data_IF_005195308226
#
_entry.id   IF_005195308226
#
_cell.length_a   1.000
_cell.length_b   1.000
_cell.length_c   1.000
_cell.angle_alpha   90.00
_cell.angle_beta   90.00
_cell.angle_gamma   90.00
#
_symmetry.space_group_name_H-M   'P 1'
#
loop_
_entity.id
_entity.type
_entity.pdbx_description
1 polymer ?
#
# COMPACT_ATOMS: atom_id res chain seq x y z
N UNK A 1 10.67 -10.88 -53.79
CA UNK A 1 12.07 -10.19 -52.75
C UNK A 1 11.57 -9.35 -51.73
N UNK A 2 10.87 -8.31 -52.06
CA UNK A 2 10.30 -6.65 -51.86
C UNK A 2 8.91 -7.20 -51.02
N UNK A 3 8.12 -8.16 -51.84
CA UNK A 3 6.96 -8.65 -50.51
C UNK A 3 7.17 -9.40 -48.83
N UNK A 4 8.20 -10.10 -49.29
CA UNK A 4 8.89 -10.60 -48.41
C UNK A 4 9.54 -9.67 -47.10
N UNK A 5 10.32 -8.27 -47.55
CA UNK A 5 10.82 -7.66 -46.44
C UNK A 5 9.28 -6.49 -46.36
N UNK A 6 8.26 -5.93 -46.90
CA UNK A 6 6.97 -5.81 -46.51
C UNK A 6 6.09 -6.04 -45.39
N UNK A 7 6.39 -7.67 -45.23
CA UNK A 7 5.98 -8.37 -44.80
C UNK A 7 6.54 -8.34 -43.51
N UNK A 8 8.03 -8.19 -43.65
CA UNK A 8 8.72 -8.67 -42.50
C UNK A 8 9.03 -7.16 -41.45
N UNK A 9 9.20 -5.97 -42.53
CA UNK A 9 8.83 -5.05 -41.80
C UNK A 9 7.47 -4.53 -41.07
N UNK A 10 6.60 -4.84 -41.62
CA UNK A 10 5.36 -4.28 -41.16
C UNK A 10 5.23 -5.61 -40.14
N UNK A 11 5.57 -6.67 -39.84
CA UNK A 11 5.67 -7.63 -38.35
C UNK A 11 6.25 -6.80 -37.54
N UNK A 12 7.74 -6.15 -37.71
CA UNK A 12 8.24 -5.41 -36.66
C UNK A 12 7.65 -4.40 -36.14
N UNK A 13 6.74 -3.50 -36.86
CA UNK A 13 5.98 -2.37 -36.62
C UNK A 13 5.06 -3.15 -35.54
N UNK A 14 4.43 -3.81 -36.29
CA UNK A 14 3.22 -4.38 -35.33
C UNK A 14 3.52 -4.82 -33.77
N UNK A 15 4.40 -5.94 -33.73
CA UNK A 15 5.35 -6.40 -32.90
C UNK A 15 5.55 -5.17 -31.84
N UNK A 16 6.62 -4.31 -32.80
CA UNK A 16 7.00 -2.67 -31.42
C UNK A 16 5.35 -1.95 -31.06
N UNK A 17 4.73 -1.72 -31.76
CA UNK A 17 3.52 -1.58 -31.22
C UNK A 17 2.47 -2.10 -29.91
N UNK A 18 2.56 -3.41 -29.99
CA UNK A 18 1.81 -4.11 -28.99
C UNK A 18 2.96 -3.95 -27.69
N UNK A 19 4.12 -4.44 -27.93
CA UNK A 19 5.25 -4.24 -26.82
C UNK A 19 4.90 -2.70 -25.98
N UNK A 20 5.13 -1.50 -27.14
CA UNK A 20 4.69 -0.18 -25.96
C UNK A 20 3.43 -0.16 -25.83
N UNK A 21 2.49 -0.36 -26.38
CA UNK A 21 1.14 -0.30 -25.68
C UNK A 21 0.76 -1.67 -24.63
N UNK A 22 1.61 -2.83 -24.50
CA UNK A 22 1.55 -3.35 -23.12
C UNK A 22 2.80 -3.17 -22.26
N UNK A 23 3.93 -1.89 -22.40
CA UNK A 23 4.66 -1.12 -21.44
C UNK A 23 4.08 -0.30 -20.71
N UNK A 24 3.01 0.62 -22.08
CA UNK A 24 2.87 1.95 -21.38
C UNK A 24 1.21 1.53 -20.76
N UNK A 25 0.33 0.70 -20.85
CA UNK A 25 -1.03 0.28 -20.56
C UNK A 25 -1.38 -0.88 -19.59
N UNK A 26 -0.31 -1.81 -18.96
CA UNK A 26 -0.22 -2.99 -18.36
C UNK A 26 0.78 -2.45 -17.14
N UNK A 27 2.15 -2.12 -17.85
CA UNK A 27 3.51 -2.88 -16.77
C UNK A 27 3.27 -0.85 -15.89
N UNK A 28 3.35 -0.11 -16.78
CA UNK A 28 3.35 1.33 -16.63
C UNK A 28 2.27 1.35 -15.89
N UNK A 29 1.05 0.73 -15.62
CA UNK A 29 -0.21 1.98 -15.24
C UNK A 29 -0.04 1.58 -13.46
N UNK A 30 -0.48 3.22 -12.93
CA UNK A 30 -0.71 2.94 -11.76
C UNK A 30 -1.57 4.41 -11.50
N UNK A 31 -1.91 4.42 -10.11
CA UNK A 31 -2.73 5.16 -9.61
C UNK A 31 -2.13 6.93 -9.76
N UNK A 32 -2.85 7.87 -10.41
CA UNK A 32 -2.55 9.38 -9.96
C UNK A 32 -2.70 9.77 -8.71
N UNK A 33 -1.66 10.80 -7.84
CA UNK A 33 -1.83 11.05 -7.06
C UNK A 33 -3.38 11.38 -6.26
N UNK A 34 -3.23 11.47 -5.21
CA UNK A 34 -4.03 11.96 -4.19
C UNK A 34 -4.30 13.39 -4.39
N UNK A 35 -5.62 13.83 -4.62
CA UNK A 35 -6.04 15.35 -5.63
C UNK A 35 -5.74 16.15 -3.96
N UNK A 36 -4.78 17.04 -4.55
CA UNK A 36 -4.88 18.39 -3.53
C UNK A 36 -3.70 18.14 -2.24
N UNK A 37 -3.25 19.25 -1.96
CA UNK A 37 -2.61 18.95 -0.70
C UNK A 37 -3.18 18.83 0.68
N UNK A 38 -3.12 17.70 1.57
CA UNK A 38 -3.72 17.51 2.61
C UNK A 38 -3.22 17.14 3.98
N UNK A 39 -3.35 17.61 5.40
CA UNK A 39 -2.97 16.99 6.68
C UNK A 39 -3.66 15.53 7.13
N UNK A 40 -4.56 15.43 5.87
CA UNK A 40 -5.54 13.71 7.00
C UNK A 40 -4.97 12.90 5.83
N UNK A 41 -4.84 11.91 5.86
CA UNK A 41 -4.69 10.69 4.93
C UNK A 41 -5.74 9.81 5.49
N UNK A 42 -6.55 9.24 4.59
CA UNK A 42 -7.62 8.31 4.74
C UNK A 42 -7.04 7.43 3.49
N UNK A 43 -6.65 6.01 4.24
CA UNK A 43 -6.31 4.89 3.47
C UNK A 43 -6.96 3.54 3.53
N UNK A 44 -6.87 2.70 2.63
CA UNK A 44 -7.28 1.17 3.48
C UNK A 44 -6.61 0.01 2.38
N UNK A 45 -6.15 -0.79 3.03
CA UNK A 45 -4.86 -1.73 2.93
C UNK A 45 -5.82 -3.37 2.34
N UNK A 46 -5.78 -3.89 1.32
CA UNK A 46 -6.77 -4.85 0.75
C UNK A 46 -5.52 -6.07 0.16
N UNK A 47 -6.10 -7.09 0.08
CA UNK A 47 -5.95 -8.34 -0.39
C UNK A 47 -5.92 -8.55 -2.44
N UNK A 48 -7.48 -7.92 -2.02
CA UNK A 48 -7.72 -7.75 -3.82
C UNK A 48 -7.95 -6.49 -4.25
N UNK A 49 -7.26 -5.62 -4.58
CA UNK A 49 -7.84 -4.15 -5.04
C UNK A 49 -9.36 -4.19 -5.68
N UNK A 50 -10.15 -5.39 -6.69
CA UNK A 50 -11.35 -5.71 -7.23
C UNK A 50 -12.72 -5.44 -5.53
N UNK A 51 -11.62 -5.79 -4.49
CA UNK A 51 -12.63 -6.21 -3.35
C UNK A 51 -12.75 -5.33 -2.08
N UNK A 52 -11.94 -4.28 -2.57
CA UNK A 52 -11.90 -3.32 -1.22
C UNK A 52 -13.27 -2.74 -1.01
N UNK A 53 -13.33 -2.21 0.15
CA UNK A 53 -14.91 -1.39 0.86
C UNK A 53 -14.54 -0.58 0.35
N UNK A 54 -14.00 0.52 0.16
CA UNK A 54 -14.22 2.04 -0.21
C UNK A 54 -13.91 2.32 -1.28
N UNK A 55 -13.02 1.95 -1.59
CA UNK A 55 -12.45 2.79 -3.06
C UNK A 55 -11.73 1.03 -4.07
N UNK A 56 -13.15 0.19 -4.56
CA UNK A 56 -12.43 -1.07 -5.21
C UNK A 56 -11.89 -0.28 -6.94
N UNK A 57 -10.64 -1.23 -7.15
CA UNK A 57 -10.12 -0.96 -8.42
C UNK A 57 -10.52 -2.15 -9.71
N UNK A 58 -11.37 -2.69 -9.78
CA UNK A 58 -11.96 -3.76 -10.49
C UNK A 58 -11.26 -3.34 -11.74
N UNK A 59 -11.27 -2.29 -12.33
CA UNK A 59 -10.56 -2.42 -14.19
C UNK A 59 -9.29 -1.78 -13.77
N UNK A 60 -8.05 -2.33 -12.55
CA UNK A 60 -7.11 -2.15 -12.46
C UNK A 60 -6.34 -3.06 -13.20
N UNK A 61 -5.06 -3.29 -13.65
CA UNK A 61 -5.01 -4.50 -14.89
C UNK A 61 -4.01 -5.58 -13.86
N UNK A 62 -4.03 -4.93 -12.41
CA UNK A 62 -3.67 -6.14 -11.01
C UNK A 62 -4.99 -5.99 -10.29
N UNK A 63 -6.49 -6.60 -10.43
CA UNK A 63 -7.23 -6.68 -9.76
C UNK A 63 -7.08 -7.26 -8.66
N UNK A 64 -6.44 -8.20 -8.47
CA UNK A 64 -5.97 -9.36 -7.68
C UNK A 64 -4.99 -8.90 -6.82
N UNK A 65 -4.65 -8.20 -7.16
CA UNK A 65 -3.33 -7.98 -5.74
C UNK A 65 -3.56 -6.67 -4.83
N UNK A 66 -2.85 -7.14 -3.47
CA UNK A 66 -2.53 -6.78 -2.69
C UNK A 66 -2.60 -5.04 -2.63
N UNK A 67 -2.95 -3.80 -2.59
CA UNK A 67 -2.89 -2.20 -2.13
C UNK A 67 -3.08 -1.67 -1.38
N UNK A 68 -2.68 -0.32 -0.86
CA UNK A 68 -3.27 0.61 -0.62
C UNK A 68 -3.98 1.53 -1.95
N UNK A 69 -4.99 1.91 -0.99
CA UNK A 69 -6.22 2.94 -1.69
C UNK A 69 -5.97 4.25 -0.92
N UNK A 70 -6.53 5.02 -1.68
CA UNK A 70 -7.08 5.22 -3.21
C UNK A 70 -6.02 5.08 -4.20
N UNK A 71 -4.90 5.80 -3.50
CA UNK A 71 -3.38 5.55 -4.15
C UNK A 71 -2.55 5.46 -3.41
N UNK A 72 -0.93 5.32 -4.06
CA UNK A 72 0.37 5.63 -3.31
C UNK A 72 0.92 6.90 -3.38
N UNK A 73 0.45 7.69 -4.01
CA UNK A 73 1.01 9.35 -4.11
C UNK A 73 0.21 10.33 -3.71
N UNK A 74 0.91 10.71 -2.17
CA UNK A 74 0.18 11.95 -1.72
C UNK A 74 0.83 12.95 -1.45
N UNK A 75 0.00 13.90 -1.26
CA UNK A 75 0.76 15.63 -1.18
C UNK A 75 0.24 15.77 0.41
N UNK A 76 1.26 16.23 1.00
CA UNK A 76 1.47 16.97 2.42
C UNK A 76 1.71 18.29 2.62
N UNK A 77 1.34 19.21 3.34
CA UNK A 77 2.28 20.17 3.77
C UNK A 77 3.50 19.61 4.55
N UNK A 78 4.45 20.43 4.25
CA UNK A 78 5.62 20.65 4.83
C UNK A 78 5.89 21.08 6.17
N UNK A 79 6.75 20.53 7.14
CA UNK A 79 6.79 20.83 8.58
C UNK A 79 5.61 20.73 9.45
N UNK A 80 4.97 19.54 9.26
CA UNK A 80 3.17 19.78 9.47
C UNK A 80 2.86 18.34 10.04
N UNK A 81 1.78 18.21 10.90
CA UNK A 81 1.38 16.93 11.35
C UNK A 81 0.46 16.95 10.77
N UNK A 82 0.50 15.50 10.37
CA UNK A 82 -0.46 14.43 9.06
C UNK A 82 -0.77 13.27 9.92
N UNK A 83 -1.93 13.67 9.88
CA UNK A 83 -3.34 12.49 10.51
C UNK A 83 -3.71 11.30 9.83
N UNK A 84 -2.86 10.12 10.06
CA UNK A 84 -3.19 8.99 8.97
C UNK A 84 -4.06 8.26 9.87
N UNK A 85 -5.30 8.07 8.74
CA UNK A 85 -6.51 6.72 9.21
C UNK A 85 -5.95 5.50 8.39
N UNK A 86 -5.82 4.57 8.09
CA UNK A 86 -6.08 3.31 7.61
C UNK A 86 -7.12 1.96 8.18
N UNK A 87 -7.80 1.89 6.97
CA UNK A 87 -8.98 0.76 7.10
C UNK A 87 -8.37 -0.53 6.76
N UNK A 88 -7.92 -1.33 7.16
CA UNK A 88 -6.80 -2.67 7.55
C UNK A 88 -7.79 -3.58 7.25
N UNK A 89 -7.90 -4.55 6.00
CA UNK A 89 -8.83 -5.63 5.61
C UNK A 89 -8.24 -6.91 5.68
N UNK A 90 -6.56 -6.76 5.50
CA UNK A 90 -6.22 -8.27 5.49
C UNK A 90 -5.71 -9.14 6.88
N UNK A 91 -6.35 -10.18 6.32
CA UNK A 91 -5.00 -11.05 7.55
C UNK A 91 -3.92 -11.28 7.51
N UNK A 92 -3.39 -11.80 8.85
CA UNK A 92 -1.79 -11.80 8.74
C UNK A 92 -0.93 -12.17 7.84
N UNK A 93 -0.02 -11.62 7.50
CA UNK A 93 1.49 -12.23 6.65
C UNK A 93 2.64 -12.43 7.43
N UNK A 94 2.94 -11.34 8.47
CA UNK A 94 3.72 -11.31 9.80
C UNK A 94 5.17 -10.95 9.23
N UNK A 95 5.67 -10.23 10.08
CA UNK A 95 7.09 -9.61 9.38
C UNK A 95 7.98 -10.39 9.88
N UNK A 96 9.50 -10.60 8.86
CA UNK A 96 10.50 -10.74 8.34
C UNK A 96 11.81 -10.45 10.10
N UNK A 97 11.20 -9.42 10.56
CA UNK A 97 12.45 -8.66 11.90
C UNK A 97 11.03 -8.46 12.94
N UNK A 98 11.25 -9.22 14.09
CA UNK A 98 10.61 -8.87 15.04
C UNK A 98 10.38 -7.36 15.83
N UNK A 99 11.62 -6.70 15.36
CA UNK A 99 11.93 -5.49 15.70
C UNK A 99 10.88 -4.52 15.28
N UNK A 100 10.14 -4.75 14.04
CA UNK A 100 9.30 -3.93 13.30
C UNK A 100 7.74 -3.97 13.76
N UNK A 101 7.86 -4.85 14.80
CA UNK A 101 6.71 -4.68 15.30
C UNK A 101 6.14 -3.51 16.22
N UNK A 102 7.34 -2.99 16.53
CA UNK A 102 6.91 -1.58 17.05
C UNK A 102 6.80 -0.52 16.09
N UNK A 103 6.11 0.45 16.76
CA UNK A 103 5.40 1.53 16.14
C UNK A 103 6.76 2.77 16.08
N UNK A 104 7.38 3.68 15.40
CA UNK A 104 8.51 4.83 15.87
C UNK A 104 8.19 5.62 14.75
N UNK A 105 8.61 6.63 15.04
CA UNK A 105 8.19 8.13 14.49
C UNK A 105 7.15 8.53 14.19
N UNK A 106 6.18 8.26 14.94
CA UNK A 106 4.76 8.87 15.23
C UNK A 106 4.61 9.44 16.83
N UNK A 107 3.54 10.34 16.59
CA UNK A 107 3.30 11.04 17.88
C UNK A 107 2.75 10.59 19.10
N UNK A 108 3.73 10.96 19.59
CA UNK A 108 2.92 10.23 21.01
C UNK A 108 3.84 8.50 21.09
N UNK A 109 4.39 8.11 20.23
CA UNK A 109 4.80 7.14 20.03
C UNK A 109 3.83 5.48 19.87
N UNK A 110 2.59 5.84 20.14
CA UNK A 110 1.36 4.94 20.22
C UNK A 110 0.36 5.18 18.89
N UNK A 111 -0.20 3.98 18.35
CA UNK A 111 -0.96 4.23 17.25
C UNK A 111 -2.12 3.75 17.85
N UNK A 112 -3.63 4.30 17.39
CA UNK A 112 -4.74 3.85 17.94
C UNK A 112 -5.32 3.01 17.10
N UNK A 113 -5.94 1.69 18.03
CA UNK A 113 -6.36 0.62 17.03
C UNK A 113 -7.66 0.22 17.59
N UNK A 114 -8.82 0.26 16.55
CA UNK A 114 -10.05 0.08 16.74
C UNK A 114 -9.94 -1.46 15.91
N UNK A 115 -10.52 -2.91 16.83
CA UNK A 115 -9.80 -4.11 16.27
C UNK A 115 -11.28 -4.80 16.64
N UNK A 116 -11.24 -5.80 15.89
CA UNK A 116 -11.44 -7.40 16.46
C UNK A 116 -11.11 -8.13 17.06
N UNK A 117 -11.64 -8.64 18.72
CA UNK A 117 -10.98 -9.94 18.89
C UNK A 117 -11.11 -11.38 18.25
N UNK A 118 -10.54 -12.28 19.02
CA UNK A 118 -10.85 -13.63 17.75
C UNK A 118 -12.21 -14.35 18.37
N UNK A 119 -13.00 -13.40 18.95
CA UNK A 119 -14.27 -13.91 19.23
C UNK A 119 -15.20 -13.18 18.62
N UNK A 120 -14.58 -12.07 17.93
CA UNK A 120 -15.44 -11.04 17.21
C UNK A 120 -16.23 -9.87 18.05
N UNK A 121 -15.88 -9.91 18.97
CA UNK A 121 -16.02 -8.31 19.44
C UNK A 121 -15.10 -7.21 19.48
N UNK A 122 -15.95 -5.64 19.41
CA UNK A 122 -14.62 -5.04 19.33
C UNK A 122 -14.23 -4.91 20.14
N UNK A 123 -12.54 -4.06 20.35
CA UNK A 123 -11.63 -3.58 20.86
C UNK A 123 -11.06 -2.39 20.44
N UNK A 124 -10.29 -1.66 21.47
CA UNK A 124 -9.91 0.05 21.37
C UNK A 124 -8.63 0.08 21.68
N UNK A 125 -7.91 0.31 21.74
CA UNK A 125 -6.41 0.45 22.43
C UNK A 125 -5.43 1.37 22.03
N UNK A 126 -4.57 1.79 22.68
CA UNK A 126 -3.33 2.72 22.33
C UNK A 126 -2.02 2.02 22.30
N UNK A 127 -1.22 1.22 20.98
CA UNK A 127 -0.58 0.71 20.97
C UNK A 127 0.43 1.10 20.35
N UNK A 128 1.77 0.93 21.34
CA UNK A 128 3.22 1.02 20.76
C UNK A 128 3.79 0.04 19.88
N UNK A 129 3.16 -1.19 19.96
CA UNK A 129 3.57 -2.45 19.38
C UNK A 129 2.75 -3.40 19.42
N UNK A 130 2.52 -3.98 17.38
CA UNK A 130 1.65 -5.56 18.03
C UNK A 130 2.60 -6.19 18.15
N UNK A 131 1.93 -8.23 18.12
CA UNK A 131 2.72 -8.95 17.67
C UNK A 131 2.97 -9.19 16.57
N UNK A 132 4.48 -8.99 16.27
CA UNK A 132 5.06 -9.06 15.07
C UNK A 132 4.47 -10.09 13.75
N UNK A 133 3.94 -11.18 14.30
CA UNK A 133 3.50 -12.56 13.66
C UNK A 133 1.93 -12.13 13.09
N UNK A 134 1.47 -10.96 13.60
CA UNK A 134 0.37 -10.29 13.60
C UNK A 134 -0.16 -9.11 12.74
N UNK A 135 0.91 -8.63 11.72
CA UNK A 135 1.56 -7.77 10.50
C UNK A 135 0.86 -8.19 9.83
N UNK A 136 -0.02 -7.69 9.17
CA UNK A 136 -0.64 -7.70 7.58
C UNK A 136 -0.19 -6.84 6.70
N UNK A 137 0.12 -5.85 7.08
CA UNK A 137 0.88 -4.71 6.48
C UNK A 137 1.57 -3.68 7.09
N UNK A 138 2.73 -2.57 6.71
CA UNK A 138 3.16 -1.66 7.35
C UNK A 138 2.32 -0.23 7.11
N UNK A 139 2.49 0.57 7.45
CA UNK A 139 3.02 2.11 6.83
C UNK A 139 4.44 2.53 7.46
N UNK A 140 5.24 2.36 6.26
CA UNK A 140 6.81 3.06 6.95
C UNK A 140 6.90 4.13 5.73
N UNK A 141 8.03 5.19 6.20
CA UNK A 141 8.75 6.75 5.72
C UNK A 141 10.23 6.32 6.36
N UNK A 142 10.94 6.13 5.56
CA UNK A 142 12.53 5.68 6.62
C UNK A 142 12.94 7.10 6.55
N UNK A 143 13.16 7.90 5.68
CA UNK A 143 13.46 9.06 5.49
C UNK A 143 12.99 9.86 6.48
N UNK A 144 11.52 9.55 7.04
CA UNK A 144 10.74 10.42 8.56
C UNK A 144 11.31 10.02 9.42
N UNK A 145 12.01 8.58 9.53
CA UNK A 145 12.00 7.71 10.59
C UNK A 145 10.12 6.89 11.14
N UNK A 146 9.43 7.02 10.54
CA UNK A 146 8.21 6.58 10.17
C UNK A 146 7.92 5.46 10.29
N UNK A 147 7.06 4.19 10.94
CA UNK A 147 6.79 3.25 10.70
C UNK A 147 6.14 2.41 11.81
N UNK A 148 4.82 1.91 11.12
CA UNK A 148 4.08 1.42 11.95
C UNK A 148 3.23 0.31 11.43
N UNK A 149 3.11 -0.75 12.41
CA UNK A 149 2.73 -1.93 11.66
C UNK A 149 1.20 -2.34 12.13
N UNK A 150 0.53 -2.71 10.68
CA UNK A 150 -0.88 -2.79 11.15
C UNK A 150 -1.22 -4.26 11.35
N UNK A 151 -1.97 -4.00 12.35
CA UNK A 151 -2.56 -5.17 13.04
C UNK A 151 -3.80 -5.54 11.83
N UNK A 152 -3.31 -7.81 11.65
CA UNK A 152 -4.20 -8.03 11.39
C UNK A 152 -5.61 -8.00 11.53
N UNK A 153 -6.60 -8.29 10.50
CA UNK A 153 -8.15 -8.47 10.59
C UNK A 153 -7.65 -10.35 11.51
N UNK A 154 -8.94 -10.91 11.76
CA UNK A 154 -8.48 -12.44 12.59
C UNK A 154 -9.34 -13.09 11.71
N UNK A 155 -8.62 -14.66 11.54
CA UNK A 155 -9.05 -15.34 10.36
C UNK A 155 -10.36 -15.68 10.39
N UNK A 156 -10.94 -15.40 11.55
CA UNK A 156 -13.07 -16.09 12.05
C UNK A 156 -13.26 -14.53 12.02
N UNK A 157 -13.11 -13.75 11.19
CA UNK A 157 -14.10 -12.33 11.31
C UNK A 157 -14.62 -12.37 9.81
N UNK A 158 -16.11 -11.31 10.15
CA UNK A 158 -17.22 -11.69 9.06
C UNK A 158 -16.29 -11.42 8.10
N UNK A 159 -16.80 -11.64 7.04
CA UNK A 159 -16.35 -11.04 5.21
C UNK A 159 -16.87 -9.47 5.48
N UNK A 160 -15.60 -8.36 4.94
CA UNK A 160 -15.58 -6.85 5.07
C UNK A 160 -15.16 -6.71 6.46
N UNK A 161 -15.13 -7.17 7.23
CA UNK A 161 -14.48 -6.43 8.74
C UNK A 161 -13.11 -5.78 8.46
N UNK A 162 -12.97 -5.01 9.30
CA UNK A 162 -11.72 -3.97 9.06
C UNK A 162 -11.10 -3.82 10.50
N UNK A 163 -10.05 -3.79 10.79
CA UNK A 163 -9.46 -3.13 11.89
C UNK A 163 -8.78 -1.65 11.60
N UNK A 164 -9.57 -0.64 12.23
CA UNK A 164 -9.13 0.98 11.97
C UNK A 164 -7.73 1.18 12.64
N UNK A 165 -6.70 1.70 12.05
CA UNK A 165 -5.61 1.93 13.03
C UNK A 165 -5.21 3.60 12.67
N UNK A 166 -5.15 4.88 13.58
CA UNK A 166 -4.97 5.93 13.55
C UNK A 166 -3.82 6.31 14.13
N UNK A 167 -2.80 7.23 13.36
CA UNK A 167 -1.99 7.72 14.27
C UNK A 167 -1.56 9.09 13.44
N UNK A 168 -0.53 9.64 13.91
CA UNK A 168 0.23 11.16 13.09
C UNK A 168 1.58 10.94 13.06
N UNK A 169 2.03 11.82 11.89
CA UNK A 169 3.63 11.52 12.37
C UNK A 169 4.15 13.01 11.86
N UNK A 170 5.11 13.71 12.01
CA UNK A 170 5.62 15.11 11.52
C UNK A 170 6.34 14.77 9.69
N UNK A 171 5.81 15.67 8.99
CA UNK A 171 6.36 16.26 7.91
C UNK A 171 8.14 16.81 8.21
N UNK A 172 9.06 16.59 7.10
CA UNK A 172 10.51 17.46 7.10
C UNK A 172 9.95 19.02 5.83
N UNK A 173 11.14 19.60 5.65
CA UNK A 173 11.09 20.27 4.38
C UNK A 173 10.28 19.92 3.58
N UNK A 174 10.16 20.56 2.26
CA UNK A 174 9.55 19.97 1.04
C UNK A 174 10.72 19.36 0.09
N UNK A 175 9.90 18.29 -0.46
CA UNK A 175 10.75 17.13 -1.05
C UNK A 175 9.67 15.98 -1.44
N UNK A 176 10.32 15.18 -2.09
CA UNK A 176 9.60 14.05 -2.30
C UNK A 176 9.93 12.65 -1.47
N UNK A 177 9.73 11.67 -0.55
CA UNK A 177 9.76 10.99 0.30
C UNK A 177 9.39 9.61 0.18
N UNK A 178 10.06 8.37 -0.07
CA UNK A 178 9.64 7.25 -0.41
C UNK A 178 9.19 6.42 0.82
N UNK A 179 7.80 6.10 0.66
CA UNK A 179 7.36 4.99 1.56
C UNK A 179 6.76 3.80 1.27
N UNK A 180 7.19 2.33 1.83
CA UNK A 180 6.89 1.50 1.48
C UNK A 180 6.16 0.48 2.19
N UNK A 181 5.48 -0.45 2.26
CA UNK A 181 5.16 -1.67 2.94
C UNK A 181 6.14 -2.85 3.12
N UNK A 182 6.97 -3.38 4.01
CA UNK A 182 7.86 -4.25 4.37
C UNK A 182 7.46 -5.79 4.82
N UNK A 183 5.77 -6.01 5.12
CA UNK A 183 5.53 -7.24 5.03
C UNK A 183 4.91 -7.69 3.82
N UNK A 184 6.10 -9.15 3.55
CA UNK A 184 6.24 -9.91 2.37
C UNK A 184 4.66 -10.80 2.05
N UNK A 185 4.07 -9.75 1.79
CA UNK A 185 2.46 -10.45 1.48
C UNK A 185 2.21 -10.42 -0.38
N UNK A 186 2.98 -10.16 -0.74
CA UNK A 186 2.76 -10.57 -2.37
C UNK A 186 2.92 -11.80 -2.47
N UNK A 187 1.51 -12.50 -2.65
CA UNK A 187 1.44 -14.26 -2.92
C UNK A 187 1.85 -14.37 -4.33
N UNK A 188 2.44 -15.92 -4.53
CA UNK A 188 3.10 -16.28 -5.44
C UNK A 188 4.37 -15.23 -5.78
N UNK A 189 4.82 -14.69 -5.22
CA UNK A 189 6.20 -14.56 -5.45
C UNK A 189 7.30 -14.89 -4.50
N UNK A 190 8.75 -14.59 -5.22
CA UNK A 190 9.93 -14.89 -4.41
C UNK A 190 10.61 -14.36 -3.03
N UNK A 191 9.63 -15.12 -1.70
CA UNK A 191 9.88 -14.20 -0.75
C UNK A 191 9.30 -14.00 -0.59
N UNK A 192 7.52 -13.60 -0.88
CA UNK A 192 6.59 -12.56 -0.69
C UNK A 192 6.88 -10.53 -1.42
N UNK A 193 8.33 -10.47 -1.72
CA UNK A 193 8.50 -9.35 -2.07
C UNK A 193 8.35 -8.76 -3.76
N UNK A 194 7.95 -9.68 -4.65
CA UNK A 194 8.11 -9.24 -5.92
C UNK A 194 6.42 -8.83 -5.86
N UNK A 195 6.07 -8.64 -7.68
CA UNK A 195 4.41 -8.14 -7.83
C UNK A 195 4.24 -6.82 -7.32
N UNK A 196 3.11 -6.91 -6.39
CA UNK A 196 2.85 -5.78 -5.61
C UNK A 196 3.62 -5.09 -4.95
N UNK A 197 4.36 -5.76 -4.03
CA UNK A 197 6.09 -5.29 -3.10
C UNK A 197 6.80 -4.32 -4.09
N UNK A 198 6.69 -4.78 -5.39
CA UNK A 198 7.72 -4.13 -6.12
C UNK A 198 7.48 -3.54 -7.32
N UNK A 199 5.88 -3.04 -7.39
CA UNK A 199 5.58 -2.40 -8.48
C UNK A 199 4.91 -0.85 -7.91
N UNK A 200 4.96 0.25 -8.26
CA UNK A 200 4.64 1.49 -7.73
C UNK A 200 3.00 1.60 -8.03
N UNK A 201 2.26 2.01 -6.79
CA UNK A 201 1.05 2.19 -7.08
C UNK A 201 0.08 0.81 -6.42
N UNK A 202 1.04 0.45 -5.84
CA UNK A 202 0.30 -0.64 -5.09
C UNK A 202 0.72 -1.06 -3.37
N UNK A 203 1.70 -1.22 -2.98
CA UNK A 203 2.43 -1.36 -1.67
C UNK A 203 3.05 -0.33 -1.06
N UNK A 204 4.15 0.55 -2.28
CA UNK A 204 4.55 1.61 -2.15
C UNK A 204 4.39 2.45 -3.06
N UNK A 205 5.15 3.82 -2.61
CA UNK A 205 4.77 5.10 -3.26
C UNK A 205 5.27 6.32 -2.74
N UNK A 206 4.62 7.55 -3.18
CA UNK A 206 5.47 8.54 -2.63
C UNK A 206 4.61 9.33 -1.97
N UNK A 207 5.90 10.27 -1.20
CA UNK A 207 5.11 11.54 -0.26
C UNK A 207 5.68 13.19 -0.43
N UNK A 208 4.54 13.65 -1.18
CA UNK A 208 5.11 14.76 -2.13
C UNK A 208 4.89 15.72 -1.00
N UNK A 209 5.95 16.71 -0.15
CA UNK A 209 5.83 17.62 0.83
C UNK A 209 6.08 19.08 0.00
N UNK A 210 5.43 19.79 0.57
CA UNK A 210 5.10 20.88 -0.20
C UNK A 210 4.54 22.04 0.48
#
# INVERSE_FOLDING_TARGET
>A
MVRRLVFTAASVVIVALVMVAFVGLFMLHKPGPLAGTTAKLHLETVAALSDAVEWPRPNDPHPDWVGYLPTTTWHVPANSTIEVQIDQEDGASGLRNPFWGKAFGIEGGKMHVKYFDDQGNPKEDDMSSIDPTMASHTFAIPDLGVFVPLLAVGDNAAPGTQNIITFSFKTKGPGVYRWQCFVPCAAGTFLGTGGPMSTFGYMGGQLIVG
#
